data_IF_417077821896
#
_entry.id   IF_417077821896
#
_cell.length_a   1.000
_cell.length_b   1.000
_cell.length_c   1.000
_cell.angle_alpha   90.00
_cell.angle_beta   90.00
_cell.angle_gamma   90.00
#
_symmetry.space_group_name_H-M   'P 1'
#
loop_
_entity.id
_entity.type
_entity.pdbx_description
1 polymer ?
#
# COMPACT_ATOMS: atom_id res chain seq x y z
N UNK A 1 18.20 -9.12 17.75
CA UNK A 1 18.71 -7.59 19.47
C UNK A 1 17.11 -7.12 18.90
N UNK A 2 16.58 -7.17 19.95
CA UNK A 2 15.37 -6.54 19.97
C UNK A 2 15.62 -4.70 21.05
N UNK A 3 14.58 -3.96 20.59
CA UNK A 3 14.32 -2.75 21.86
C UNK A 3 12.82 -2.48 21.05
N UNK A 4 12.48 -1.60 22.21
CA UNK A 4 11.35 -1.26 22.63
C UNK A 4 11.46 0.47 23.00
N UNK A 5 10.65 1.31 21.88
CA UNK A 5 10.32 2.93 22.12
C UNK A 5 9.17 2.91 22.32
N UNK A 6 8.59 3.65 23.59
CA UNK A 6 7.53 4.26 23.61
C UNK A 6 7.26 5.73 23.64
N UNK A 7 6.03 6.24 23.33
CA UNK A 7 5.80 7.77 23.18
C UNK A 7 4.33 8.08 23.82
N UNK A 8 4.39 8.90 24.42
CA UNK A 8 3.21 9.78 25.52
C UNK A 8 2.39 10.56 24.65
N UNK A 9 3.04 10.89 23.73
CA UNK A 9 2.58 12.48 23.05
C UNK A 9 1.74 12.09 22.27
N UNK A 10 1.29 12.80 21.42
CA UNK A 10 0.39 12.74 20.07
C UNK A 10 0.85 12.79 19.07
N UNK A 11 1.00 11.90 17.99
CA UNK A 11 1.94 11.43 16.69
C UNK A 11 0.67 11.52 15.54
N UNK A 12 1.23 12.83 14.99
CA UNK A 12 0.24 12.61 13.42
C UNK A 12 0.91 12.19 12.65
N UNK A 13 2.36 12.03 12.99
CA UNK A 13 2.29 11.53 11.41
C UNK A 13 4.07 10.17 11.50
N UNK A 14 3.78 9.69 11.19
CA UNK A 14 4.78 8.22 11.22
C UNK A 14 5.55 8.32 9.54
N UNK A 15 7.07 8.63 9.95
CA UNK A 15 7.90 9.24 8.78
C UNK A 15 9.20 7.75 9.16
N UNK A 16 9.04 6.96 7.98
CA UNK A 16 9.94 5.50 8.34
C UNK A 16 10.84 5.96 7.34
N UNK A 17 12.29 6.25 7.09
CA UNK A 17 12.89 6.03 5.92
C UNK A 17 14.20 4.62 6.17
N UNK A 18 14.21 3.76 5.19
CA UNK A 18 14.81 2.90 5.47
C UNK A 18 15.08 1.92 3.86
N UNK A 19 16.78 1.67 3.48
CA UNK A 19 17.04 0.43 2.68
C UNK A 19 16.62 -0.61 2.81
N UNK A 20 16.62 -0.93 4.08
CA UNK A 20 17.05 -2.36 4.43
C UNK A 20 15.77 -2.69 5.47
N UNK A 21 14.84 -2.54 5.54
CA UNK A 21 13.52 -3.07 6.43
C UNK A 21 12.69 -4.08 5.66
N UNK A 22 12.62 -5.60 5.57
CA UNK A 22 11.92 -6.40 5.89
C UNK A 22 10.89 -6.89 5.83
N UNK A 23 10.30 -6.39 6.69
CA UNK A 23 8.90 -6.17 7.42
C UNK A 23 8.52 -5.05 8.24
N UNK A 24 7.41 -4.23 7.83
CA UNK A 24 7.00 -3.49 9.17
C UNK A 24 5.15 -3.51 8.84
N UNK A 25 5.19 -3.90 10.57
CA UNK A 25 3.96 -4.08 11.15
C UNK A 25 3.40 -3.08 11.59
N UNK A 26 1.96 -2.18 11.08
CA UNK A 26 1.46 -1.56 12.03
C UNK A 26 -0.21 -1.61 12.20
N UNK A 27 -0.44 -2.02 13.67
CA UNK A 27 -1.33 -2.30 14.61
C UNK A 27 -1.72 -1.54 15.57
N UNK A 28 -3.15 -1.56 16.17
CA UNK A 28 -3.89 -0.54 16.86
C UNK A 28 -3.11 -1.28 18.59
N UNK A 29 -2.98 -0.22 19.41
CA UNK A 29 -2.50 -0.35 20.66
C UNK A 29 -3.86 -0.24 21.54
N UNK A 30 -4.04 -1.00 22.73
CA UNK A 30 -5.22 -0.35 23.96
C UNK A 30 -4.63 0.37 24.42
N UNK A 31 -3.32 0.49 24.69
CA UNK A 31 -2.18 1.49 25.30
C UNK A 31 -2.83 3.04 24.28
N UNK A 32 -2.59 4.08 25.59
CA UNK A 32 -2.45 5.52 25.26
C UNK A 32 -1.36 5.83 24.31
N UNK A 33 -0.19 4.63 24.32
CA UNK A 33 1.41 4.83 23.73
C UNK A 33 0.96 4.55 22.95
N UNK A 34 2.25 5.43 21.79
CA UNK A 34 2.89 4.58 20.40
C UNK A 34 4.27 4.14 20.81
N UNK A 35 4.38 2.60 20.15
CA UNK A 35 5.04 1.92 20.91
C UNK A 35 5.96 1.17 19.84
N UNK A 36 7.20 1.38 19.38
CA UNK A 36 7.82 1.23 18.34
C UNK A 36 8.96 -0.28 18.43
N UNK A 37 8.57 -1.25 18.09
CA UNK A 37 9.33 -2.38 18.52
C UNK A 37 10.11 -2.79 17.27
N UNK A 38 11.70 -3.53 17.37
CA UNK A 38 12.27 -3.41 15.96
C UNK A 38 13.04 -4.59 16.90
N UNK A 39 12.82 -5.66 15.69
CA UNK A 39 14.03 -6.68 15.47
C UNK A 39 15.27 -6.70 14.56
N UNK A 40 16.61 -6.88 14.32
CA UNK A 40 17.62 -7.26 13.86
C UNK A 40 18.56 -6.48 14.31
N UNK A 41 19.62 -5.65 13.35
CA UNK A 41 20.67 -5.05 13.55
C UNK A 41 20.39 -3.66 14.03
N UNK A 42 20.66 -3.55 15.57
CA UNK A 42 20.08 -2.22 16.10
C UNK A 42 21.01 -1.34 15.53
N UNK A 43 21.95 -1.43 15.44
CA UNK A 43 23.03 -0.35 15.22
C UNK A 43 22.74 0.37 13.90
N UNK A 44 21.78 -0.05 13.21
CA UNK A 44 21.21 0.51 11.92
C UNK A 44 19.91 1.22 11.73
N UNK A 45 19.36 1.09 13.55
CA UNK A 45 18.36 2.01 13.11
C UNK A 45 18.46 3.37 14.40
N UNK A 46 17.67 4.37 13.88
CA UNK A 46 18.01 5.64 14.82
C UNK A 46 16.29 5.93 14.22
N UNK A 47 15.42 6.42 15.74
CA UNK A 47 14.61 6.92 15.69
C UNK A 47 14.33 8.30 16.59
N UNK A 48 13.29 9.48 16.63
CA UNK A 48 13.53 10.69 16.80
C UNK A 48 12.31 11.53 16.79
N UNK A 49 11.46 11.75 17.79
CA UNK A 49 10.27 12.65 18.13
C UNK A 49 10.65 14.24 17.72
N UNK A 50 10.28 14.33 16.65
CA UNK A 50 10.19 15.87 16.19
C UNK A 50 8.79 16.61 16.55
N UNK A 51 8.39 17.29 17.59
CA UNK A 51 6.69 17.87 17.37
C UNK A 51 6.10 16.35 17.43
N UNK A 52 5.25 16.72 16.60
CA UNK A 52 4.20 15.42 16.63
C UNK A 52 4.82 14.56 15.56
N UNK A 53 5.69 14.69 14.70
CA UNK A 53 5.93 13.67 13.93
C UNK A 53 7.10 12.57 14.48
N UNK A 54 6.87 11.53 14.57
CA UNK A 54 7.64 10.07 15.02
C UNK A 54 8.57 9.85 13.38
N UNK A 55 10.03 9.73 13.50
CA UNK A 55 10.84 9.68 12.31
C UNK A 55 11.72 8.50 12.76
N UNK A 56 11.31 7.61 11.98
CA UNK A 56 12.34 6.31 11.98
C UNK A 56 12.98 6.51 10.93
N UNK A 57 14.40 6.13 11.21
CA UNK A 57 15.34 5.66 9.81
C UNK A 57 16.40 4.72 9.94
N UNK A 58 17.00 3.88 8.61
CA UNK A 58 18.23 3.36 8.87
C UNK A 58 19.68 4.24 8.72
N UNK A 59 20.56 4.11 9.60
CA UNK A 59 21.70 4.21 9.25
C UNK A 59 22.24 4.59 7.98
N UNK A 60 22.39 3.39 6.79
CA UNK A 60 22.36 3.31 5.53
C UNK A 60 21.29 4.19 4.49
N UNK A 61 20.25 4.81 5.00
CA UNK A 61 19.28 5.58 4.48
C UNK A 61 20.00 7.09 3.59
N UNK A 62 21.38 7.28 4.18
CA UNK A 62 22.06 8.69 3.78
C UNK A 62 23.02 7.78 2.37
N UNK A 63 22.78 6.77 2.13
CA UNK A 63 23.71 6.25 1.27
C UNK A 63 22.49 6.59 -0.20
N UNK A 64 22.66 6.86 -1.38
CA UNK A 64 22.74 7.51 -1.96
C UNK A 64 22.46 6.01 -3.43
N UNK A 65 22.76 5.39 -2.87
CA UNK A 65 23.20 3.88 -3.67
C UNK A 65 22.81 2.96 -2.47
N UNK A 66 22.05 1.86 -2.97
CA UNK A 66 21.73 0.55 -2.66
C UNK A 66 21.67 -0.92 -3.70
N UNK A 67 22.73 -1.52 -3.06
CA UNK A 67 23.29 -2.44 -4.29
C UNK A 67 21.75 -3.60 -4.22
N UNK A 68 21.85 -4.55 -4.83
CA UNK A 68 20.24 -5.61 -5.08
C UNK A 68 20.70 -6.55 -4.22
N UNK A 69 22.20 -6.70 -3.61
CA UNK A 69 22.63 -7.75 -2.90
C UNK A 69 21.72 -7.05 -1.34
N UNK A 70 21.60 -5.80 -0.98
CA UNK A 70 21.65 -5.06 0.29
C UNK A 70 19.82 -5.47 0.45
N UNK A 71 19.31 -4.85 -1.21
CA UNK A 71 18.20 -5.41 -1.05
C UNK A 71 17.68 -6.83 -0.24
N UNK A 72 18.23 -8.21 -0.36
CA UNK A 72 18.42 -9.17 -0.51
C UNK A 72 18.38 -9.55 1.20
N UNK A 73 19.32 -8.65 1.51
CA UNK A 73 19.79 -9.02 3.07
C UNK A 73 19.31 -7.83 3.77
N UNK A 74 17.98 -7.97 4.34
CA UNK A 74 17.46 -6.64 5.44
C UNK A 74 18.09 -6.86 6.24
N UNK A 75 18.50 -5.86 6.57
CA UNK A 75 19.10 -5.57 8.06
C UNK A 75 18.30 -5.48 9.39
N UNK A 76 17.04 -5.14 8.98
CA UNK A 76 15.79 -5.24 9.85
C UNK A 76 14.37 -6.13 9.39
N UNK A 77 15.01 -7.21 10.38
CA UNK A 77 13.78 -8.22 9.74
C UNK A 77 12.51 -8.23 10.41
N UNK A 78 12.12 -7.04 11.29
CA UNK A 78 10.95 -6.63 11.60
C UNK A 78 10.67 -5.46 11.97
N UNK A 79 9.82 -4.54 11.90
CA UNK A 79 9.24 -3.35 12.65
C UNK A 79 8.16 -3.56 12.72
N UNK A 80 7.59 -2.79 14.11
CA UNK A 80 5.62 -3.02 14.49
C UNK A 80 6.14 -1.80 15.31
N UNK A 81 4.70 -1.21 14.76
CA UNK A 81 4.92 0.36 14.83
C UNK A 81 2.98 -0.03 15.73
N UNK A 82 3.18 0.19 17.07
CA UNK A 82 1.66 -0.06 17.44
C UNK A 82 1.19 1.21 18.28
N UNK A 83 0.24 1.49 17.44
CA UNK A 83 -0.44 3.01 18.12
C UNK A 83 -1.61 3.22 18.25
N UNK A 84 -2.48 4.01 19.47
CA UNK A 84 -3.44 4.09 19.87
C UNK A 84 -4.33 3.89 19.24
N UNK A 85 -5.83 3.37 19.39
CA UNK A 85 -6.88 3.02 18.44
C UNK A 85 -7.87 4.67 18.44
N UNK A 86 -7.60 5.67 19.27
CA UNK A 86 -8.03 7.19 19.34
C UNK A 86 -6.90 7.56 18.29
N UNK A 87 -5.39 7.38 17.89
CA UNK A 87 -5.19 7.88 17.37
C UNK A 87 -5.25 7.79 15.15
N UNK A 88 -5.16 7.93 14.62
CA UNK A 88 -5.02 7.84 13.35
C UNK A 88 -3.82 9.43 12.36
N UNK A 89 -2.93 8.51 12.71
CA UNK A 89 -1.55 9.29 12.40
C UNK A 89 -1.43 9.06 10.60
N UNK A 90 -0.72 10.04 9.69
CA UNK A 90 -0.42 9.99 8.61
C UNK A 90 1.00 8.96 9.06
N UNK A 91 0.55 7.79 7.63
CA UNK A 91 2.01 6.73 7.54
C UNK A 91 2.68 7.55 6.45
N UNK A 92 4.39 7.39 6.35
CA UNK A 92 5.05 8.06 4.98
C UNK A 92 6.52 6.89 4.60
N UNK A 93 6.30 5.85 3.93
CA UNK A 93 7.44 4.89 4.55
C UNK A 93 8.14 5.24 3.05
N UNK A 94 9.19 5.48 2.92
CA UNK A 94 10.34 5.18 2.10
C UNK A 94 11.24 3.76 2.49
N UNK A 95 11.14 3.26 1.34
CA UNK A 95 11.82 1.64 1.78
C UNK A 95 12.14 1.06 0.58
N UNK A 96 13.05 0.09 0.46
CA UNK A 96 13.73 -0.79 -0.29
C UNK A 96 13.44 -2.23 -0.13
N UNK A 97 12.48 -3.05 -0.86
CA UNK A 97 12.32 -4.16 -0.43
C UNK A 97 11.60 -4.74 0.72
N UNK A 98 10.30 -4.02 1.11
CA UNK A 98 9.54 -4.02 2.42
C UNK A 98 8.38 -4.65 1.88
N UNK A 99 8.12 -5.16 3.17
CA UNK A 99 6.09 -5.50 3.62
C UNK A 99 5.78 -4.65 3.90
N UNK A 100 4.74 -3.85 3.78
CA UNK A 100 4.03 -3.40 4.64
C UNK A 100 2.39 -4.07 5.41
N UNK A 101 2.27 -4.75 6.61
CA UNK A 101 0.95 -5.09 7.30
C UNK A 101 0.23 -4.01 7.81
N UNK A 102 -0.78 -4.20 7.50
CA UNK A 102 -1.99 -3.59 8.30
C UNK A 102 -3.01 -5.05 8.85
N UNK A 103 -2.84 -5.67 9.11
CA UNK A 103 -3.88 -6.81 9.60
C UNK A 103 -4.98 -6.64 11.03
N UNK A 104 -6.11 -5.87 10.80
CA UNK A 104 -6.84 -5.08 11.74
C UNK A 104 -8.02 -6.11 12.04
N UNK A 105 -8.84 -6.48 13.33
CA UNK A 105 -9.20 -7.55 13.21
C UNK A 105 -10.76 -6.69 13.50
N UNK A 106 -10.96 -5.53 13.65
CA UNK A 106 -12.07 -4.20 12.89
C UNK A 106 -11.90 -3.74 12.46
N UNK A 107 -12.69 -2.72 11.51
CA UNK A 107 -12.14 -2.05 10.65
C UNK A 107 -11.29 -0.60 11.36
N UNK A 108 -10.22 -0.34 10.88
CA UNK A 108 -9.80 0.78 11.10
C UNK A 108 -9.47 2.04 10.12
N UNK A 109 -9.78 2.85 10.02
CA UNK A 109 -9.74 4.51 9.41
C UNK A 109 -8.25 4.83 9.36
N UNK A 110 -6.98 4.63 8.53
CA UNK A 110 -6.03 5.07 8.11
C UNK A 110 -5.98 6.66 7.55
N UNK A 111 -5.48 7.80 8.18
CA UNK A 111 -5.63 9.19 6.93
C UNK A 111 -4.91 9.04 5.65
N UNK A 112 -3.81 8.98 5.76
CA UNK A 112 -3.13 8.16 4.83
C UNK A 112 -1.99 7.28 4.94
N UNK A 113 -1.80 6.71 3.78
CA UNK A 113 -0.57 5.66 3.93
C UNK A 113 0.03 5.91 2.53
N UNK A 114 1.40 6.41 2.64
CA UNK A 114 2.62 6.81 1.56
C UNK A 114 3.55 5.70 1.72
N UNK A 115 3.52 4.46 0.57
CA UNK A 115 4.53 4.15 0.21
C UNK A 115 5.67 4.67 -0.98
N UNK A 116 6.96 4.96 -0.59
CA UNK A 116 7.82 5.30 -1.88
C UNK A 116 8.96 4.45 -2.05
N UNK A 117 9.21 3.74 -2.92
CA UNK A 117 10.38 2.37 -2.91
C UNK A 117 11.16 1.79 -4.09
N UNK A 118 11.41 1.16 -4.27
CA UNK A 118 12.06 0.15 -5.53
C UNK A 118 11.13 -0.89 -5.64
N UNK A 119 10.98 -1.53 -4.24
CA UNK A 119 9.76 -2.80 -4.13
C UNK A 119 9.46 -2.87 -2.59
N UNK A 120 8.14 -2.62 -3.12
CA UNK A 120 6.73 -2.70 -1.86
C UNK A 120 5.97 -3.62 -2.10
N UNK A 121 5.72 -4.34 -0.93
CA UNK A 121 4.59 -5.10 -0.87
C UNK A 121 3.61 -4.57 0.04
N UNK A 122 2.39 -4.86 0.17
CA UNK A 122 1.31 -4.48 0.84
C UNK A 122 0.55 -5.62 0.98
N UNK A 123 -0.01 -6.03 2.68
CA UNK A 123 -1.37 -6.52 2.87
C UNK A 123 -1.74 -5.68 3.85
N UNK A 124 -3.40 -5.34 3.55
CA UNK A 124 -4.38 -4.68 4.10
C UNK A 124 -5.40 -5.19 4.57
N UNK A 125 -6.09 -5.26 5.67
CA UNK A 125 -6.70 -6.03 6.38
C UNK A 125 -7.72 -5.23 7.29
N UNK A 126 -9.30 -5.00 6.73
CA UNK A 126 -10.00 -4.23 7.28
C UNK A 126 -9.66 -2.89 7.90
N UNK A 127 -8.61 -1.81 6.64
CA UNK A 127 -8.31 -1.16 6.75
C UNK A 127 -9.16 0.14 5.59
N UNK A 128 -9.57 1.18 5.78
CA UNK A 128 -10.13 2.39 5.11
C UNK A 128 -9.40 3.56 5.22
N UNK A 129 -8.98 4.15 3.57
CA UNK A 129 -8.85 5.50 4.01
C UNK A 129 -8.00 5.45 2.43
N UNK A 130 -6.64 6.25 2.65
CA UNK A 130 -5.72 7.42 1.09
C UNK A 130 -4.90 6.03 0.87
N UNK A 131 -4.48 5.12 0.58
CA UNK A 131 -3.11 4.96 -0.01
C UNK A 131 -2.65 5.02 -0.87
N UNK A 132 -1.45 5.66 -1.52
CA UNK A 132 -0.84 6.51 -2.42
C UNK A 132 0.78 5.23 -2.67
N UNK A 133 1.24 4.64 -3.64
CA UNK A 133 2.60 4.19 -3.43
C UNK A 133 3.09 4.48 -5.01
N UNK A 134 4.08 5.04 -4.64
CA UNK A 134 5.11 4.82 -5.08
C UNK A 134 6.21 4.37 -5.55
N UNK A 135 6.30 3.15 -6.39
CA UNK A 135 7.36 2.21 -6.73
C UNK A 135 7.77 1.98 -7.73
N UNK A 136 9.27 1.55 -7.97
CA UNK A 136 9.92 0.50 -9.24
C UNK A 136 8.09 -0.86 -9.74
N UNK A 137 8.64 -1.56 -8.51
CA UNK A 137 7.36 -2.54 -8.49
C UNK A 137 6.51 -2.79 -7.40
N UNK A 138 5.15 -2.71 -7.72
CA UNK A 138 4.36 -2.69 -6.03
C UNK A 138 3.42 -3.83 -6.43
N UNK A 139 3.27 -5.08 -5.71
CA UNK A 139 1.81 -5.83 -5.12
C UNK A 139 1.20 -5.51 -4.10
N UNK A 140 -0.18 -5.12 -3.99
CA UNK A 140 -1.06 -4.60 -2.83
C UNK A 140 -1.86 -5.77 -2.53
N UNK A 141 -2.15 -5.87 -1.69
CA UNK A 141 -3.48 -6.98 -1.09
C UNK A 141 -4.16 -6.63 -0.39
N UNK A 142 -4.92 -6.47 -0.39
CA UNK A 142 -6.14 -5.53 0.27
C UNK A 142 -7.59 -6.56 0.36
N UNK A 143 -8.13 -6.62 1.41
CA UNK A 143 -8.90 -7.04 2.16
C UNK A 143 -10.15 -6.52 3.02
N UNK A 144 -11.38 -6.46 2.49
CA UNK A 144 -12.01 -5.33 3.58
C UNK A 144 -11.85 -3.78 3.46
N UNK A 145 -11.55 -3.58 2.42
CA UNK A 145 -11.02 -2.07 1.92
C UNK A 145 -12.07 -1.26 1.98
N UNK A 146 -12.08 0.21 2.25
CA UNK A 146 -12.97 1.20 1.87
C UNK A 146 -12.11 2.37 0.90
N UNK A 147 -12.01 3.02 -0.25
CA UNK A 147 -11.28 4.63 -0.31
C UNK A 147 -10.76 4.24 -1.63
N UNK A 148 -9.52 5.20 -1.33
CA UNK A 148 -8.61 5.03 -2.84
C UNK A 148 -7.57 4.18 -2.56
N UNK A 149 -6.50 3.91 -3.56
CA UNK A 149 -5.36 3.44 -3.66
C UNK A 149 -5.19 4.04 -5.20
N UNK A 150 -4.04 4.80 -4.66
CA UNK A 150 -3.51 5.14 -5.94
C UNK A 150 -1.99 4.64 -6.13
N UNK A 151 -1.48 3.61 -7.40
CA UNK A 151 -0.35 3.36 -7.60
C UNK A 151 0.59 4.03 -8.59
N UNK A 152 1.71 4.56 -8.30
CA UNK A 152 2.64 4.88 -9.76
C UNK A 152 3.71 3.74 -9.70
N UNK A 153 4.41 3.73 -10.74
CA UNK A 153 5.28 2.84 -11.09
C UNK A 153 5.72 2.03 -12.19
N UNK A 154 6.62 1.44 -12.47
CA UNK A 154 6.89 0.39 -13.55
C UNK A 154 5.82 -1.00 -13.68
N UNK A 155 6.03 -1.54 -12.74
CA UNK A 155 5.05 -3.02 -12.68
C UNK A 155 3.78 -2.47 -11.28
N UNK A 156 2.64 -2.41 -11.54
CA UNK A 156 1.91 -2.29 -10.13
C UNK A 156 0.37 -3.46 -10.49
N UNK A 157 0.73 -4.23 -9.40
CA UNK A 157 -0.46 -5.37 -9.44
C UNK A 157 -1.29 -5.53 -7.74
N UNK A 158 -2.47 -4.93 -7.88
CA UNK A 158 -3.88 -4.98 -6.68
C UNK A 158 -4.44 -5.78 -6.62
N UNK A 159 -4.72 -6.64 -5.69
CA UNK A 159 -5.41 -8.10 -5.66
C UNK A 159 -6.34 -7.25 -4.18
N UNK A 160 -7.71 -7.11 -4.82
CA UNK A 160 -8.50 -6.50 -3.82
C UNK A 160 -9.73 -7.87 -3.49
N UNK A 161 -9.86 -8.38 -2.29
CA UNK A 161 -11.15 -9.15 -1.87
C UNK A 161 -11.99 -8.53 -0.89
N UNK A 162 -13.26 -8.86 -0.77
CA UNK A 162 -14.60 -8.04 -0.25
C UNK A 162 -14.43 -6.07 0.08
N UNK A 163 -14.78 -5.62 -0.58
CA UNK A 163 -15.04 -4.32 0.24
C UNK A 163 -16.37 -4.10 1.15
N UNK A 164 -16.56 -3.25 1.68
CA UNK A 164 -17.44 -2.87 2.57
C UNK A 164 -17.87 -1.16 2.09
N UNK A 165 -17.35 -0.71 1.34
CA UNK A 165 -17.37 0.95 0.80
C UNK A 165 -17.41 1.02 -0.51
N UNK A 166 -17.36 2.33 -1.25
CA UNK A 166 -16.65 2.34 -2.41
C UNK A 166 -15.28 2.33 -2.62
N UNK A 167 -14.82 1.42 -3.71
CA UNK A 167 -13.67 1.56 -4.02
C UNK A 167 -13.29 2.13 -5.12
N UNK A 168 -12.07 3.56 -5.01
CA UNK A 168 -11.16 3.88 -6.30
C UNK A 168 -9.63 3.35 -6.62
N UNK A 169 -9.53 2.72 -7.64
CA UNK A 169 -8.34 2.55 -7.94
C UNK A 169 -7.25 3.25 -9.15
N UNK A 170 -6.56 3.99 -9.00
CA UNK A 170 -5.47 3.96 -10.26
C UNK A 170 -4.33 3.33 -10.17
N UNK A 171 -3.95 2.72 -10.82
CA UNK A 171 -2.79 2.33 -11.19
C UNK A 171 -1.94 2.94 -12.58
N UNK A 172 -0.86 3.42 -12.68
CA UNK A 172 0.08 4.07 -13.44
C UNK A 172 1.15 3.14 -13.63
N UNK A 173 1.30 3.24 -14.49
CA UNK A 173 3.03 2.13 -14.86
C UNK A 173 2.99 1.67 -16.13
N UNK A 174 4.12 1.03 -16.48
CA UNK A 174 4.12 0.04 -17.86
C UNK A 174 3.30 -0.98 -17.43
N UNK A 175 3.43 -1.55 -16.49
CA UNK A 175 2.28 -2.74 -16.56
C UNK A 175 1.76 -2.45 -15.24
N UNK A 176 0.34 -2.44 -15.39
CA UNK A 176 -0.84 -2.40 -14.12
C UNK A 176 -1.73 -3.45 -14.16
N UNK A 177 -2.12 -3.80 -13.13
CA UNK A 177 -3.20 -5.29 -12.60
C UNK A 177 -4.09 -4.80 -11.65
N UNK A 178 -4.77 -5.17 -11.73
CA UNK A 178 -6.01 -5.36 -10.68
C UNK A 178 -6.84 -6.74 -10.87
N UNK A 179 -6.71 -6.85 -9.53
CA UNK A 179 -8.10 -8.24 -9.08
C UNK A 179 -8.89 -8.31 -8.27
N UNK A 180 -9.86 -8.74 -8.78
CA UNK A 180 -11.22 -7.92 -7.87
C UNK A 180 -11.65 -9.32 -7.77
N UNK A 181 -11.94 -9.91 -6.24
CA UNK A 181 -12.80 -11.15 -6.34
C UNK A 181 -13.65 -10.84 -5.11
N UNK A 182 -14.98 -10.68 -5.55
CA UNK A 182 -16.07 -10.37 -4.24
C UNK A 182 -16.22 -11.21 -3.49
N UNK A 183 -16.72 -11.20 -2.16
CA UNK A 183 -16.92 -12.06 -0.78
C UNK A 183 -18.64 -11.71 -1.12
N UNK A 184 -18.77 -11.06 0.22
CA UNK A 184 -20.26 -11.47 0.61
C UNK A 184 -20.60 -9.52 0.52
N UNK A 185 -19.84 -8.92 -0.02
CA UNK A 185 -20.05 -7.48 0.64
C UNK A 185 -20.15 -6.98 -1.08
N UNK A 186 -21.25 -6.35 -0.99
CA UNK A 186 -21.31 -5.37 -2.58
C UNK A 186 -21.20 -3.74 -2.91
N UNK A 187 -19.28 -4.31 -3.07
CA UNK A 187 -19.15 -2.84 -3.11
C UNK A 187 -19.37 -1.98 -4.84
N UNK A 188 -19.09 -0.89 -4.84
CA UNK A 188 -18.69 0.20 -6.16
C UNK A 188 -17.11 0.01 -6.35
N UNK A 189 -16.37 -0.22 -7.49
CA UNK A 189 -15.09 -0.58 -8.03
C UNK A 189 -14.97 0.80 -9.14
N UNK A 190 -14.02 1.74 -9.35
CA UNK A 190 -14.03 2.49 -10.38
C UNK A 190 -12.49 1.98 -10.49
N UNK A 191 -11.89 1.47 -11.23
CA UNK A 191 -11.06 1.60 -11.77
C UNK A 191 -10.66 2.13 -12.54
N UNK A 192 -9.15 2.76 -13.00
CA UNK A 192 -8.48 3.41 -13.85
C UNK A 192 -7.31 2.63 -14.29
N UNK A 193 -6.98 1.87 -15.10
CA UNK A 193 -5.38 1.07 -15.53
C UNK A 193 -5.20 2.05 -16.69
N UNK A 194 -3.42 2.72 -15.91
CA UNK A 194 -2.77 3.57 -17.28
C UNK A 194 -1.89 2.49 -17.71
N UNK A 195 -1.53 2.25 -19.17
CA UNK A 195 -0.22 1.83 -19.10
C UNK A 195 -0.22 1.04 -20.59
N UNK A 196 1.19 0.47 -21.02
CA UNK A 196 1.18 -0.69 -22.36
C UNK A 196 0.67 -1.66 -22.04
N UNK A 197 0.38 -2.45 -20.71
CA UNK A 197 0.00 -3.43 -20.46
C UNK A 197 -0.92 -2.91 -18.88
N UNK A 198 -2.14 -3.21 -19.55
CA UNK A 198 -3.43 -2.78 -18.72
C UNK A 198 -4.34 -3.86 -17.95
N UNK A 199 -4.31 -4.73 -17.16
CA UNK A 199 -5.06 -6.10 -17.01
C UNK A 199 -5.76 -6.44 -16.06
N UNK A 200 -7.38 -6.30 -16.03
CA UNK A 200 -8.47 -6.26 -15.25
C UNK A 200 -8.66 -7.42 -14.83
N UNK A 201 -9.41 -8.17 -14.04
CA UNK A 201 -9.79 -9.13 -13.65
C UNK A 201 -10.41 -9.28 -12.73
N UNK A 202 -12.15 -9.12 -12.67
CA UNK A 202 -13.26 -9.37 -12.01
C UNK A 202 -14.01 -10.38 -12.18
N UNK A 203 -13.90 -10.98 -10.78
CA UNK A 203 -14.49 -12.83 -11.28
C UNK A 203 -14.04 -13.17 -12.38
N UNK A 204 -14.86 -14.16 -13.17
CA UNK A 204 -14.29 -14.58 -14.46
C UNK A 204 -13.91 -13.89 -15.43
N UNK A 205 -14.37 -12.47 -15.69
CA UNK A 205 -14.28 -11.55 -16.36
C UNK A 205 -12.88 -10.92 -16.52
N UNK A 206 -12.56 -11.06 -17.45
CA UNK A 206 -10.82 -10.46 -17.71
C UNK A 206 -10.60 -9.43 -18.95
N UNK A 207 -10.56 -8.60 -18.61
CA UNK A 207 -9.83 -7.32 -19.71
C UNK A 207 -8.49 -7.28 -19.54
N UNK A 208 -8.39 -6.95 -21.06
CA UNK A 208 -6.81 -6.11 -20.91
C UNK A 208 -6.72 -4.67 -22.12
N UNK A 209 -6.58 -4.24 -21.62
CA UNK A 209 -5.85 -2.72 -22.74
C UNK A 209 -4.49 -2.54 -22.85
N UNK A 210 -4.32 -1.52 -23.86
CA UNK A 210 -3.25 -0.90 -24.29
C UNK A 210 -3.63 0.84 -23.87
N UNK A 211 -2.70 1.16 -23.20
CA UNK A 211 -3.34 2.82 -22.82
C UNK A 211 -4.31 2.80 -21.58
N UNK A 212 -5.24 3.45 -21.16
CA UNK A 212 -5.91 3.89 -20.12
C UNK A 212 -7.00 2.91 -20.49
N UNK A 213 -7.64 2.03 -19.49
CA UNK A 213 -8.64 0.99 -19.15
C UNK A 213 -9.30 1.67 -17.88
N UNK A 214 -10.72 2.30 -18.31
CA UNK A 214 -11.52 2.60 -16.98
C UNK A 214 -12.45 1.65 -16.92
N UNK A 215 -12.93 1.15 -15.57
CA UNK A 215 -14.04 0.26 -14.89
C UNK A 215 -14.66 0.85 -14.07
N UNK A 216 -16.08 0.42 -14.25
CA UNK A 216 -16.98 0.71 -13.05
C UNK A 216 -17.98 -0.51 -12.75
N UNK A 217 -18.16 -0.91 -11.78
CA UNK A 217 -18.41 -2.11 -11.12
C UNK A 217 -20.33 -1.88 -11.39
N UNK A 218 -20.76 -2.95 -11.71
CA UNK A 218 -22.78 -2.90 -12.18
C UNK A 218 -23.66 -2.93 -10.84
N UNK A 219 -23.18 -2.19 -10.12
CA UNK A 219 -23.88 -2.15 -8.65
C UNK A 219 -24.32 -0.88 -8.38
N UNK A 220 -24.23 0.07 -8.89
CA UNK A 220 -25.17 1.74 -9.31
C UNK A 220 -26.06 1.12 -10.27
N UNK A 221 -26.84 1.58 -10.33
CA UNK A 221 -28.31 1.78 -11.26
C UNK A 221 -27.39 2.23 -12.81
N UNK A 222 -27.00 0.61 -13.75
CA UNK A 222 -26.27 0.84 -15.33
C UNK A 222 -25.69 0.19 -15.78
N UNK A 223 -25.52 -0.59 -16.08
CA UNK A 223 -24.84 -1.48 -16.91
C UNK A 223 -23.73 -1.24 -16.88
N UNK A 224 -22.65 -2.40 -17.16
CA UNK A 224 -21.45 -1.88 -16.53
C UNK A 224 -20.51 -0.84 -17.68
N UNK A 225 -20.27 0.81 -17.18
CA UNK A 225 -19.68 1.14 -18.28
C UNK A 225 -18.16 1.24 -18.01
N UNK A 226 -17.64 0.18 -18.93
CA UNK A 226 -16.50 0.58 -19.57
C UNK A 226 -15.92 1.52 -20.69
N UNK A 227 -15.16 2.42 -20.18
CA UNK A 227 -14.11 2.98 -21.03
C UNK A 227 -13.05 3.13 -21.49
N UNK A 228 -12.58 2.42 -22.27
CA UNK A 228 -11.05 2.24 -23.09
C UNK A 228 -10.88 2.94 -23.55
N UNK A 229 -9.66 3.87 -22.84
CA UNK A 229 -8.87 5.16 -23.85
C UNK A 229 -7.66 4.77 -24.41
N UNK A 230 -7.38 3.83 -25.47
CA UNK A 230 -5.88 3.58 -25.42
C UNK A 230 -5.25 4.81 -26.69
N UNK A 231 -4.49 5.17 -25.85
CA UNK A 231 -3.12 6.69 -26.43
C UNK A 231 -2.11 5.61 -27.25
N UNK A 232 -1.96 5.04 -27.70
CA UNK A 232 -1.28 4.18 -28.25
C UNK A 232 -1.22 3.20 -29.34
N UNK A 233 -0.30 2.74 -30.26
CA UNK A 233 -0.08 2.06 -31.48
C UNK A 233 -0.99 0.72 -31.90
N UNK A 234 -1.91 0.07 -30.97
CA UNK A 234 -2.62 -1.29 -30.96
C UNK A 234 -3.36 -0.74 -29.54
N UNK A 235 -4.88 -1.08 -30.09
CA UNK A 235 -5.75 -1.73 -28.58
C UNK A 235 -6.53 -3.01 -29.32
N UNK A 236 -6.58 -3.88 -28.41
CA UNK A 236 -7.34 -5.15 -28.36
C UNK A 236 -7.74 -5.03 -26.66
N UNK A 237 -9.15 -4.97 -26.98
CA UNK A 237 -10.19 -4.70 -25.68
C UNK A 237 -10.88 -5.77 -26.45
N UNK A 238 -10.71 -7.14 -25.75
CA UNK A 238 -11.44 -8.62 -25.69
C UNK A 238 -12.23 -8.39 -24.10
N UNK A 239 -14.09 -8.31 -24.80
CA UNK A 239 -15.10 -8.27 -24.17
C UNK A 239 -15.76 -9.61 -24.42
N UNK A 240 -15.77 -10.53 -22.77
CA UNK A 240 -16.14 -11.75 -23.24
C UNK A 240 -17.18 -11.60 -22.53
#
# INVERSE_FOLDING_TARGET
MERIDSYNKPIETIRIKGASIKRIIIEPSITEETEVYVNGNLSEYEIQLMGEVLKISTVHSRIMTISIDEMNTPKIEEMRISIPSSLNPDFKIDAVGAMVVMDYKEPYTIRNLRLDGVKIDAQLTNVSGLIEVNSVNSSIWVTNFGGRIYSNGVSNTIHLTNTNNDVTVKLNGLSSQAYFNEGEAKANYRVQLAGLNGKMCYYADRRTSFGILNYTSPHIHGAPAVRVEGNGLSAKVSVN
#
